data_IF_506807774431
#
_entry.id   IF_506807774431
#
_cell.length_a   1.000
_cell.length_b   1.000
_cell.length_c   1.000
_cell.angle_alpha   90.00
_cell.angle_beta   90.00
_cell.angle_gamma   90.00
#
_symmetry.space_group_name_H-M   'P 1'
#
loop_
_entity.id
_entity.type
_entity.pdbx_description
1 polymer ?
#
# COMPACT_ATOMS: atom_id res chain seq x y z
N UNK A 1 -31.88 -35.04 40.87
CA UNK A 1 -32.05 -33.61 40.91
C UNK A 1 -30.68 -33.12 40.46
N UNK A 2 -31.03 -32.60 38.96
CA UNK A 2 -29.99 -31.62 38.35
C UNK A 2 -29.94 -30.63 38.22
N UNK A 3 -29.19 -30.34 38.64
CA UNK A 3 -28.69 -28.52 38.76
C UNK A 3 -27.59 -28.16 36.88
N UNK A 4 -28.41 -27.40 36.84
CA UNK A 4 -27.96 -26.75 35.72
C UNK A 4 -27.13 -25.15 34.90
N UNK A 5 -26.19 -25.42 35.41
CA UNK A 5 -25.02 -24.03 35.28
C UNK A 5 -23.42 -24.04 35.60
N UNK A 6 -22.84 -23.41 34.89
CA UNK A 6 -23.00 -22.31 34.18
C UNK A 6 -22.07 -22.18 32.32
N UNK A 7 -22.47 -22.11 31.34
CA UNK A 7 -21.74 -21.77 30.20
C UNK A 7 -20.78 -20.59 30.49
N UNK A 8 -19.60 -20.69 30.83
CA UNK A 8 -18.38 -19.81 30.83
C UNK A 8 -18.67 -18.77 28.89
N UNK A 9 -19.26 -17.88 28.61
CA UNK A 9 -19.35 -17.29 27.07
C UNK A 9 -18.48 -16.55 27.62
N UNK A 10 -17.42 -16.69 26.94
CA UNK A 10 -16.23 -15.90 26.53
C UNK A 10 -15.81 -15.50 25.15
N UNK A 11 -15.98 -14.10 25.64
CA UNK A 11 -16.23 -12.94 24.39
C UNK A 11 -16.72 -13.24 23.16
N UNK A 12 -17.62 -12.45 23.01
CA UNK A 12 -17.93 -11.92 21.55
C UNK A 12 -17.31 -10.87 21.13
N UNK A 13 -15.48 -11.30 19.81
CA UNK A 13 -15.39 -10.28 19.01
C UNK A 13 -16.02 -10.68 18.40
N UNK A 14 -16.72 -9.82 17.74
CA UNK A 14 -17.68 -9.89 16.44
C UNK A 14 -16.76 -10.35 15.36
N UNK A 15 -17.22 -11.49 15.21
CA UNK A 15 -16.74 -12.12 14.14
C UNK A 15 -17.43 -11.59 12.50
N UNK A 16 -16.96 -11.17 12.48
CA UNK A 16 -17.61 -10.66 10.67
C UNK A 16 -17.49 -11.23 9.71
N UNK A 17 -18.10 -12.62 9.47
CA UNK A 17 -18.61 -13.26 8.88
C UNK A 17 -18.61 -12.70 7.13
N UNK A 18 -17.62 -12.68 6.54
CA UNK A 18 -17.44 -12.57 5.31
C UNK A 18 -17.37 -13.63 4.13
N UNK A 19 -18.57 -14.15 3.45
CA UNK A 19 -18.69 -15.55 2.40
C UNK A 19 -17.43 -15.46 1.72
N UNK A 20 -16.47 -16.37 1.29
CA UNK A 20 -15.47 -16.12 0.85
C UNK A 20 -15.26 -16.48 -0.63
N UNK A 21 -14.51 -15.35 -1.00
CA UNK A 21 -14.40 -14.91 -2.62
C UNK A 21 -14.37 -16.00 -3.38
N UNK A 22 -15.78 -16.29 -4.11
CA UNK A 22 -15.75 -17.40 -5.35
C UNK A 22 -15.64 -17.16 -6.40
N UNK A 23 -15.18 -15.78 -7.00
CA UNK A 23 -14.63 -14.87 -8.20
C UNK A 23 -15.79 -13.87 -8.43
N UNK A 24 -15.74 -13.76 -10.11
CA UNK A 24 -16.34 -11.93 -10.48
C UNK A 24 -17.64 -12.14 -10.22
N UNK A 25 -18.98 -13.32 -9.23
CA UNK A 25 -19.99 -13.05 -8.80
C UNK A 25 -20.30 -12.52 -7.57
N UNK A 26 -19.43 -12.83 -6.52
CA UNK A 26 -19.62 -12.02 -5.31
C UNK A 26 -18.57 -11.29 -5.05
N UNK A 27 -17.58 -10.77 -6.03
CA UNK A 27 -16.43 -9.85 -5.89
C UNK A 27 -16.60 -8.46 -5.20
N UNK A 28 -17.40 -7.83 -5.70
CA UNK A 28 -18.23 -6.25 -5.05
C UNK A 28 -18.56 -6.35 -3.83
N UNK A 29 -19.09 -7.35 -3.27
CA UNK A 29 -19.62 -7.47 -1.90
C UNK A 29 -18.31 -7.99 -0.92
N UNK A 30 -17.85 -9.28 -1.47
CA UNK A 30 -16.58 -9.49 -0.82
C UNK A 30 -15.57 -8.48 -0.75
N UNK A 31 -15.30 -7.48 -1.29
CA UNK A 31 -14.05 -6.62 -1.56
C UNK A 31 -14.74 -5.35 -0.68
N UNK A 32 -15.96 -4.89 -0.68
CA UNK A 32 -16.45 -3.99 0.48
C UNK A 32 -16.32 -4.68 1.55
N UNK A 33 -16.54 -5.88 1.75
CA UNK A 33 -16.89 -6.34 3.38
C UNK A 33 -15.15 -6.40 3.49
N UNK A 34 -13.97 -6.95 2.83
CA UNK A 34 -12.98 -7.16 3.61
C UNK A 34 -12.34 -5.72 3.26
N UNK A 35 -12.43 -4.32 2.75
CA UNK A 35 -12.24 -3.52 3.17
C UNK A 35 -12.16 -2.86 4.65
N UNK A 36 -13.84 -3.09 4.49
CA UNK A 36 -14.09 -3.02 6.05
C UNK A 36 -13.53 -3.59 7.24
N UNK A 37 -13.19 -4.43 7.17
CA UNK A 37 -12.55 -5.47 7.56
C UNK A 37 -10.77 -4.99 8.17
N UNK A 38 -10.35 -5.02 6.55
CA UNK A 38 -9.16 -4.47 6.92
C UNK A 38 -8.44 -3.12 7.56
N UNK A 39 -9.65 -2.30 7.61
CA UNK A 39 -10.01 -0.88 7.86
C UNK A 39 -10.04 -1.03 9.49
N UNK A 40 -10.89 -1.97 9.90
CA UNK A 40 -11.53 -1.97 11.47
C UNK A 40 -9.66 -2.82 11.99
N UNK A 41 -9.14 -3.22 11.30
CA UNK A 41 -7.55 -3.75 11.81
C UNK A 41 -6.40 -3.05 11.85
N UNK A 42 -6.39 -1.64 10.99
CA UNK A 42 -5.80 -0.87 10.68
C UNK A 42 -4.83 -1.29 9.77
N UNK A 43 -5.35 -2.51 8.63
CA UNK A 43 -4.63 -2.90 8.08
C UNK A 43 -4.90 -2.82 6.71
N UNK A 44 -5.72 -1.70 6.28
CA UNK A 44 -6.06 -1.76 4.56
C UNK A 44 -5.03 -0.76 4.15
N UNK A 45 -4.24 -0.41 4.59
CA UNK A 45 -3.13 0.43 4.21
C UNK A 45 -2.18 -0.25 3.58
N UNK A 46 -1.97 -1.80 4.13
CA UNK A 46 -1.10 -2.62 3.54
C UNK A 46 -1.66 -3.16 2.35
N UNK A 47 -2.53 -3.25 1.97
CA UNK A 47 -3.69 -3.52 0.86
C UNK A 47 -4.22 -3.15 -0.15
N UNK A 48 -3.80 -1.77 -0.01
CA UNK A 48 -4.35 -0.21 -0.79
C UNK A 48 -3.03 0.04 -1.73
N UNK A 49 -1.59 -0.26 -0.60
CA UNK A 49 -0.46 -0.17 -1.41
C UNK A 49 -0.03 1.39 -0.31
N UNK A 50 -0.72 2.21 0.64
CA UNK A 50 -0.33 3.54 0.75
C UNK A 50 0.25 3.62 1.69
N UNK A 51 0.48 2.17 2.66
CA UNK A 51 1.39 2.15 3.75
C UNK A 51 2.86 1.57 2.89
N UNK A 52 3.74 2.51 2.48
CA UNK A 52 4.82 2.09 1.51
C UNK A 52 5.73 1.43 2.88
N UNK A 53 6.34 -0.12 2.31
CA UNK A 53 7.33 -0.52 2.85
C UNK A 53 8.46 0.32 3.39
N UNK A 54 8.92 0.58 4.73
CA UNK A 54 9.96 1.10 5.33
C UNK A 54 11.39 0.53 4.59
N UNK A 55 12.67 1.63 4.62
CA UNK A 55 13.71 0.81 4.45
C UNK A 55 14.51 0.51 5.41
N UNK A 56 14.97 -0.97 5.53
CA UNK A 56 15.73 -1.87 6.47
C UNK A 56 16.51 -1.15 7.68
N UNK A 57 17.32 -0.26 7.38
CA UNK A 57 18.23 0.36 7.43
C UNK A 57 18.08 2.03 7.98
N UNK A 58 18.22 2.37 9.02
CA UNK A 58 18.05 4.00 8.85
C UNK A 58 19.39 4.19 8.43
N UNK A 59 19.57 5.38 8.12
CA UNK A 59 20.38 6.15 7.94
C UNK A 59 20.71 7.58 8.55
N UNK A 60 21.69 7.04 9.60
CA UNK A 60 22.11 7.94 11.06
C UNK A 60 23.00 8.93 10.63
N UNK A 61 22.84 10.16 10.48
CA UNK A 61 23.64 11.24 10.53
C UNK A 61 24.50 11.41 11.67
N UNK A 62 25.73 11.05 11.35
CA UNK A 62 26.19 10.99 13.06
C UNK A 62 27.34 12.32 12.36
N UNK A 63 27.34 13.23 13.38
CA UNK A 63 27.93 14.15 13.36
C UNK A 63 29.59 14.16 14.04
N UNK A 64 29.93 13.56 13.39
CA UNK A 64 31.41 12.89 13.68
C UNK A 64 32.62 13.98 13.54
N UNK A 65 32.97 14.51 12.38
CA UNK A 65 33.71 15.58 12.05
C UNK A 65 33.41 16.83 11.97
N UNK A 66 34.48 17.56 12.21
CA UNK A 66 34.38 18.78 12.09
C UNK A 66 35.43 19.55 10.55
N UNK A 67 34.76 19.81 9.57
CA UNK A 67 36.01 20.42 8.95
C UNK A 67 37.02 21.56 9.02
N UNK A 68 37.76 21.70 7.88
CA UNK A 68 39.14 22.87 8.59
C UNK A 68 38.44 24.50 9.21
N UNK A 69 37.28 24.60 8.97
CA UNK A 69 36.60 25.72 8.87
C UNK A 69 35.88 25.56 10.22
N UNK A 70 35.48 24.30 11.16
CA UNK A 70 34.91 23.88 12.04
C UNK A 70 33.46 23.69 11.87
N UNK A 71 32.69 23.80 10.68
CA UNK A 71 31.81 23.21 11.11
C UNK A 71 31.30 21.61 10.63
N UNK A 72 30.51 20.94 11.27
CA UNK A 72 30.21 19.25 10.73
C UNK A 72 29.97 18.93 9.81
N UNK A 73 30.22 18.26 9.49
CA UNK A 73 30.29 17.51 7.96
C UNK A 73 29.54 16.24 8.42
N UNK A 74 28.24 15.74 7.79
CA UNK A 74 27.44 14.42 8.21
C UNK A 74 28.22 13.27 7.97
N UNK A 75 28.88 12.52 8.94
CA UNK A 75 29.25 11.03 8.56
C UNK A 75 27.86 10.06 8.26
N UNK A 76 28.16 9.87 7.06
CA UNK A 76 26.46 8.65 6.78
C UNK A 76 26.94 7.30 7.50
N UNK A 77 26.44 6.94 8.98
CA UNK A 77 26.84 5.49 9.27
C UNK A 77 25.00 4.90 8.74
N UNK A 78 25.13 4.31 7.94
CA UNK A 78 24.23 2.88 7.68
C UNK A 78 24.17 1.71 8.37
N UNK A 79 23.97 1.20 9.61
CA UNK A 79 24.02 0.21 10.11
C UNK A 79 22.51 0.12 11.06
N UNK A 80 22.14 0.81 11.69
CA UNK A 80 21.08 0.73 12.65
C UNK A 80 19.64 0.19 12.03
N UNK A 81 19.04 -0.89 12.98
CA UNK A 81 17.98 -1.51 12.49
C UNK A 81 16.74 -0.55 11.57
N UNK A 82 15.99 -0.41 11.37
CA UNK A 82 14.59 0.14 11.69
C UNK A 82 13.66 -0.45 11.91
N UNK A 83 13.17 -0.11 13.54
CA UNK A 83 11.94 -0.84 13.98
C UNK A 83 10.84 -0.96 13.25
N UNK A 84 10.52 0.44 12.15
CA UNK A 84 9.35 0.49 12.00
C UNK A 84 9.23 -0.40 10.68
N UNK A 85 10.40 -1.01 10.07
CA UNK A 85 10.16 -2.14 8.98
C UNK A 85 9.35 -3.55 9.50
N UNK A 86 10.15 -3.72 10.74
CA UNK A 86 10.06 -5.01 11.42
C UNK A 86 8.31 -4.73 11.84
N UNK A 87 8.31 -4.00 12.40
CA UNK A 87 6.50 -3.61 12.13
C UNK A 87 5.55 -3.59 10.80
N UNK A 88 6.10 -2.65 10.26
CA UNK A 88 5.62 -3.17 8.78
C UNK A 88 5.78 -4.60 8.38
N UNK A 89 6.31 -5.39 8.41
CA UNK A 89 6.63 -6.40 8.16
C UNK A 89 5.31 -7.62 8.44
N UNK A 90 5.20 -7.22 10.08
CA UNK A 90 4.07 -8.04 11.10
C UNK A 90 2.87 -7.23 10.48
N UNK A 91 2.30 -6.35 10.40
CA UNK A 91 1.40 -5.85 9.62
C UNK A 91 0.81 -6.50 8.41
N UNK A 92 1.97 -6.33 7.21
CA UNK A 92 1.36 -6.79 6.16
C UNK A 92 1.21 -8.26 6.10
N UNK A 93 2.46 -8.89 6.86
CA UNK A 93 1.69 -10.68 6.76
C UNK A 93 0.31 -10.78 7.35
N UNK A 94 0.19 -9.74 8.77
CA UNK A 94 -1.52 -9.79 9.38
C UNK A 94 -2.76 -10.09 8.07
N UNK A 95 -2.25 -8.66 7.30
CA UNK A 95 -3.14 -8.13 6.14
C UNK A 95 -3.09 -9.18 5.08
N UNK A 96 -2.41 -9.86 4.78
CA UNK A 96 -1.93 -10.89 3.16
C UNK A 96 -2.51 -12.47 4.34
N UNK A 97 -2.91 -12.47 5.76
CA UNK A 97 -3.42 -13.60 6.53
C UNK A 97 -4.74 -13.53 6.00
N UNK A 98 -5.15 -12.21 6.43
CA UNK A 98 -6.62 -12.14 6.44
C UNK A 98 -7.41 -11.95 5.47
N UNK A 99 -6.41 -11.67 3.96
CA UNK A 99 -6.96 -12.31 2.86
C UNK A 99 -7.19 -13.25 2.33
N UNK A 100 -6.07 -13.80 2.68
CA UNK A 100 -5.61 -15.74 2.45
C UNK A 100 -7.12 -16.75 3.12
N UNK A 101 -7.27 -15.86 4.24
CA UNK A 101 -8.46 -16.97 4.80
C UNK A 101 -9.68 -15.97 4.59
N UNK A 102 -10.14 -15.45 3.32
CA UNK A 102 -11.30 -15.33 3.30
C UNK A 102 -11.59 -15.52 1.93
N UNK A 103 -10.55 -15.89 0.91
CA UNK A 103 -10.56 -16.54 -0.17
C UNK A 103 -11.13 -18.03 -0.33
N UNK A 104 -11.88 -18.46 -1.45
CA UNK A 104 -12.13 -19.94 -1.20
C UNK A 104 -10.65 -20.19 -2.31
N UNK A 105 -10.82 -22.02 -1.96
CA UNK A 105 -9.84 -22.70 -2.73
C UNK A 105 -9.32 -22.80 -4.43
N UNK A 106 -10.37 -22.08 -4.68
CA UNK A 106 -9.99 -22.02 -6.15
C UNK A 106 -9.34 -20.51 -6.46
N UNK A 107 -9.76 -19.89 -5.73
CA UNK A 107 -9.20 -18.17 -5.52
C UNK A 107 -7.70 -18.06 -5.46
N UNK A 108 -7.60 -18.66 -4.25
CA UNK A 108 -6.56 -18.78 -3.71
C UNK A 108 -5.22 -19.21 -4.68
N UNK A 109 -5.25 -19.55 -5.68
CA UNK A 109 -4.61 -20.53 -6.72
C UNK A 109 -4.00 -18.72 -7.39
N UNK A 110 -4.62 -17.99 -7.82
CA UNK A 110 -4.17 -16.98 -8.14
C UNK A 110 -3.36 -16.03 -7.58
N UNK A 111 -3.23 -16.04 -5.81
CA UNK A 111 -2.53 -15.22 -5.20
C UNK A 111 -1.61 -16.11 -4.13
N UNK A 112 -0.93 -16.94 -4.58
CA UNK A 112 -0.39 -18.11 -3.98
C UNK A 112 1.02 -17.74 -3.47
N UNK A 113 1.34 -17.26 -4.74
CA UNK A 113 2.72 -16.68 -5.09
C UNK A 113 3.11 -14.94 -4.26
N UNK A 114 2.13 -14.37 -4.17
CA UNK A 114 1.98 -13.18 -3.20
C UNK A 114 2.60 -13.03 -2.09
N UNK A 115 3.44 -12.11 -2.03
CA UNK A 115 4.17 -11.57 -0.71
C UNK A 115 4.00 -10.90 -0.23
N UNK A 116 3.64 -9.81 -0.22
CA UNK A 116 2.48 -8.77 0.11
C UNK A 116 1.52 -8.94 -0.19
N UNK A 117 0.76 -8.08 1.06
CA UNK A 117 -1.07 -7.59 0.93
C UNK A 117 -0.99 -7.13 -0.12
N UNK A 118 -0.45 -5.82 -0.56
CA UNK A 118 -0.87 -5.17 -1.75
C UNK A 118 -1.01 -5.79 -3.05
N UNK A 119 -0.10 -6.98 -3.03
CA UNK A 119 0.75 -7.64 -4.81
C UNK A 119 -0.93 -8.99 -4.42
N UNK A 120 -1.21 -9.09 -3.66
CA UNK A 120 -2.86 -9.95 -3.40
C UNK A 120 -3.67 -9.14 -3.78
N UNK A 121 -4.09 -8.36 -2.97
CA UNK A 121 -5.13 -7.14 -3.14
C UNK A 121 -5.09 -6.88 -5.12
N UNK A 122 -3.65 -6.35 -5.27
CA UNK A 122 -4.23 -5.92 -6.58
C UNK A 122 -4.25 -6.87 -7.57
N UNK A 123 -3.86 -8.66 -7.50
CA UNK A 123 -4.43 -9.32 -8.40
C UNK A 123 -5.74 -9.88 -8.47
N UNK A 124 -6.62 -10.10 -7.37
CA UNK A 124 -7.77 -9.94 -6.62
C UNK A 124 -8.67 -9.46 -7.62
N UNK A 125 -8.68 -7.76 -7.90
CA UNK A 125 -8.74 -6.39 -8.39
C UNK A 125 -8.72 -7.13 -9.59
N UNK A 126 -7.59 -7.20 -10.31
CA UNK A 126 -7.09 -7.63 -11.77
C UNK A 126 -7.76 -9.09 -12.25
N UNK A 127 -7.87 -9.54 -11.45
CA UNK A 127 -8.78 -11.44 -11.86
C UNK A 127 -10.23 -10.92 -11.88
N UNK A 128 -10.64 -10.47 -10.72
CA UNK A 128 -12.47 -10.42 -10.48
C UNK A 128 -13.12 -9.67 -10.75
N UNK A 129 -12.80 -8.27 -10.18
CA UNK A 129 -13.16 -6.59 -10.50
C UNK A 129 -13.57 -6.91 -12.07
N UNK A 130 -15.07 -6.47 -11.98
CA UNK A 130 -15.81 -6.88 -13.41
C UNK A 130 -15.84 -5.38 -14.17
N UNK A 131 -14.44 -5.44 -14.81
CA UNK A 131 -14.44 -3.32 -15.96
C UNK A 131 -15.20 -3.83 -16.74
N UNK A 132 -16.27 -3.28 -16.61
CA UNK A 132 -17.58 -3.42 -17.41
C UNK A 132 -17.47 -2.46 -18.53
N UNK A 133 -17.43 -3.22 -19.85
CA UNK A 133 -17.50 -2.58 -21.09
C UNK A 133 -19.09 -2.14 -21.51
N UNK A 134 -18.79 -0.66 -20.59
CA UNK A 134 -19.98 0.26 -21.24
C UNK A 134 -19.27 0.71 -22.26
N UNK A 135 -19.48 0.58 -23.43
CA UNK A 135 -18.65 0.92 -24.96
C UNK A 135 -18.70 2.37 -24.54
N UNK A 136 -17.11 2.58 -24.57
CA UNK A 136 -16.55 3.80 -25.30
C UNK A 136 -15.10 3.45 -26.19
N UNK A 137 -15.43 2.62 -26.94
CA UNK A 137 -14.26 2.59 -28.24
C UNK A 137 -14.28 3.95 -28.74
N UNK A 138 -13.78 4.91 -28.66
CA UNK A 138 -12.61 5.93 -29.41
C UNK A 138 -11.98 6.40 -28.68
N UNK A 139 -10.47 6.55 -28.62
CA UNK A 139 -9.54 7.57 -29.25
C UNK A 139 -8.81 7.68 -27.52
N UNK A 140 -8.29 6.56 -27.20
CA UNK A 140 -7.08 6.55 -26.45
C UNK A 140 -5.66 5.77 -26.62
N UNK A 141 -5.64 5.45 -28.30
CA UNK A 141 -4.68 4.97 -28.37
C UNK A 141 -3.91 5.92 -29.82
N UNK A 142 -3.95 7.03 -29.68
CA UNK A 142 -3.25 8.18 -30.39
C UNK A 142 -3.16 9.59 -29.66
N UNK A 143 -2.65 9.39 -28.40
CA UNK A 143 -1.80 10.35 -28.02
C UNK A 143 -0.47 10.04 -27.91
N UNK A 144 -0.18 10.13 -29.00
CA UNK A 144 2.22 9.88 -29.50
C UNK A 144 2.26 10.68 -27.93
N UNK A 145 3.18 8.94 -27.69
CA UNK A 145 4.58 9.63 -26.68
C UNK A 145 5.16 10.72 -27.67
N UNK A 146 5.58 12.00 -26.77
CA UNK A 146 6.06 13.32 -27.17
C UNK A 146 5.66 14.65 -26.40
N UNK A 147 6.51 14.88 -25.65
CA UNK A 147 6.16 16.54 -24.73
C UNK A 147 5.65 16.33 -23.37
N UNK A 148 6.71 15.28 -22.62
CA UNK A 148 6.53 16.02 -20.68
C UNK A 148 8.08 15.98 -20.84
N UNK A 149 7.97 17.37 -21.25
CA UNK A 149 9.05 18.02 -20.69
C UNK A 149 8.76 18.60 -18.78
N UNK A 150 9.24 18.02 -17.88
CA UNK A 150 9.01 18.18 -16.45
C UNK A 150 9.28 19.49 -16.11
N UNK A 151 8.19 19.75 -15.37
CA UNK A 151 8.05 21.74 -15.08
C UNK A 151 8.84 22.18 -14.21
N UNK A 152 9.90 21.32 -13.76
CA UNK A 152 10.97 22.19 -12.79
C UNK A 152 12.32 23.05 -13.31
N UNK A 153 11.96 23.09 -14.36
CA UNK A 153 12.70 23.91 -15.32
C UNK A 153 12.45 25.72 -15.74
N UNK A 154 11.69 25.95 -15.15
CA UNK A 154 11.32 27.55 -15.59
C UNK A 154 11.07 28.45 -14.15
N UNK A 155 11.71 28.29 -13.85
CA UNK A 155 12.10 29.77 -12.96
C UNK A 155 13.61 30.19 -12.64
N UNK A 156 14.62 30.53 -13.64
CA UNK A 156 15.64 31.41 -13.36
C UNK A 156 16.18 31.79 -14.97
N UNK A 157 15.52 32.80 -15.34
CA UNK A 157 16.12 33.57 -16.19
C UNK A 157 15.46 35.44 -15.95
N UNK A 158 15.40 36.10 -15.40
CA UNK A 158 14.79 37.59 -15.44
C UNK A 158 16.19 38.06 -15.12
N UNK A 159 17.01 38.07 -16.13
CA UNK A 159 18.18 39.57 -16.30
C UNK A 159 18.32 39.57 -17.61
N UNK A 160 17.11 40.17 -18.76
CA UNK A 160 17.31 41.38 -19.54
C UNK A 160 16.12 41.43 -20.08
N UNK A 161 15.46 42.61 -19.54
CA UNK A 161 15.27 43.51 -20.93
C UNK A 161 15.09 44.75 -20.33
N UNK A 162 15.65 45.64 -20.79
CA UNK A 162 15.06 46.90 -20.74
C UNK A 162 16.24 48.07 -21.82
N UNK A 163 15.78 47.91 -23.24
CA UNK A 163 16.10 48.37 -24.11
C UNK A 163 14.95 50.10 -24.14
N UNK A 164 15.46 51.39 -23.84
CA UNK A 164 15.13 52.18 -24.78
C UNK A 164 15.21 53.95 -24.45
N UNK A 165 15.80 54.41 -25.71
CA UNK A 165 15.74 56.07 -25.62
C UNK A 165 17.13 56.94 -25.08
N UNK A 166 17.40 56.97 -26.00
CA UNK A 166 17.75 58.46 -26.50
C UNK A 166 18.76 58.31 -27.57
#
# INVERSE_FOLDING_TARGET
MTDPSGANAGGAGSLHWIPPLQGANNYNVWHIQMEDVLTDLDLYGHADGSKLKPNSKVEVAITGRKDDEGNRLPDLEVDSDNPLYASWIKADRKALSNIRLRVDGSVLTHIQGCTTAANAWSTLEATFQVKGTVGLIDVVDTIDTREFIPIFSILNEDKRTTFSIT
#
